data_IF_441426347474
#
_entry.id   IF_441426347474
#
_cell.length_a   1.000
_cell.length_b   1.000
_cell.length_c   1.000
_cell.angle_alpha   90.00
_cell.angle_beta   90.00
_cell.angle_gamma   90.00
#
_symmetry.space_group_name_H-M   'P 1'
#
loop_
_entity.id
_entity.type
_entity.pdbx_description
1 polymer ?
#
# COMPACT_ATOMS: atom_id res chain seq x y z
N UNK A 1 2.98 11.33 27.13
CA UNK A 1 1.98 11.47 26.01
C UNK A 1 2.90 12.39 25.27
N UNK A 2 2.87 12.30 23.90
CA UNK A 2 3.53 12.82 22.61
C UNK A 2 2.29 14.53 23.04
N UNK A 3 2.70 15.23 23.16
CA UNK A 3 1.56 16.86 22.93
C UNK A 3 1.49 17.06 21.92
N UNK A 4 2.48 16.77 20.78
CA UNK A 4 2.89 17.59 19.68
C UNK A 4 3.19 16.24 18.64
N UNK A 5 2.51 16.10 17.80
CA UNK A 5 2.58 15.08 16.47
C UNK A 5 1.73 13.48 16.46
N UNK A 6 2.18 12.66 16.10
CA UNK A 6 2.10 11.37 16.29
C UNK A 6 0.88 10.76 15.08
N UNK A 7 0.25 12.07 14.90
CA UNK A 7 -0.62 11.42 14.06
C UNK A 7 -0.89 11.09 12.87
N UNK A 8 -2.07 10.83 11.76
CA UNK A 8 -2.09 10.34 10.68
C UNK A 8 -2.44 11.34 9.37
N UNK A 9 -1.52 11.94 8.95
CA UNK A 9 -2.13 12.91 7.90
C UNK A 9 -2.79 12.17 7.40
N UNK A 10 -3.97 12.79 6.58
CA UNK A 10 -5.05 12.48 5.26
C UNK A 10 -5.05 13.35 4.79
N UNK A 11 -4.69 12.88 3.09
CA UNK A 11 -4.72 13.79 2.15
C UNK A 11 -5.83 13.70 0.91
N UNK A 12 -5.81 14.85 0.42
CA UNK A 12 -6.89 15.01 -0.90
C UNK A 12 -6.38 16.09 -1.96
N UNK A 13 -5.30 14.83 -2.61
CA UNK A 13 -4.83 15.29 -4.02
C UNK A 13 -5.55 15.66 -4.90
N UNK A 14 -5.27 16.96 -5.51
CA UNK A 14 -5.87 17.32 -7.18
C UNK A 14 -6.50 16.30 -7.92
N UNK A 15 -7.32 16.21 -8.78
CA UNK A 15 -8.10 15.28 -9.49
C UNK A 15 -6.81 15.15 -10.76
N UNK A 16 -6.51 13.88 -10.87
CA UNK A 16 -5.42 13.07 -12.12
C UNK A 16 -4.40 12.89 -11.40
N UNK A 17 -3.89 13.33 -10.26
CA UNK A 17 -2.53 12.28 -9.42
C UNK A 17 -3.12 11.64 -8.90
N UNK A 18 -1.98 10.59 -9.62
CA UNK A 18 -1.61 8.74 -9.65
C UNK A 18 -1.31 8.55 -8.95
N UNK A 19 -1.36 7.89 -7.55
CA UNK A 19 -0.84 6.95 -6.70
C UNK A 19 0.75 6.63 -6.41
N UNK A 20 0.96 6.77 -7.78
CA UNK A 20 1.98 6.27 -8.53
C UNK A 20 3.50 7.25 -8.25
N UNK A 21 3.04 8.60 -8.49
CA UNK A 21 3.71 9.70 -8.22
C UNK A 21 4.35 10.07 -7.31
N UNK A 22 5.22 9.06 -6.30
CA UNK A 22 6.03 10.03 -5.32
C UNK A 22 6.34 11.06 -5.68
N UNK A 23 6.41 11.90 -5.49
CA UNK A 23 7.46 13.57 -5.73
C UNK A 23 8.53 13.76 -4.87
N UNK A 24 9.44 13.40 -5.91
CA UNK A 24 11.07 13.44 -5.36
C UNK A 24 11.23 14.83 -4.15
N UNK A 25 11.71 14.10 -3.00
CA UNK A 25 12.19 14.78 -2.20
C UNK A 25 12.96 16.69 -2.47
N UNK A 26 12.21 17.69 -2.00
CA UNK A 26 12.36 18.79 -1.86
C UNK A 26 13.48 19.45 -1.29
N UNK A 27 14.38 20.00 -1.46
CA UNK A 27 15.47 20.41 -0.73
C UNK A 27 15.14 21.27 0.68
N UNK A 28 13.79 21.61 0.92
CA UNK A 28 13.42 22.27 1.94
C UNK A 28 12.68 21.59 3.07
N UNK A 29 12.37 19.96 2.83
CA UNK A 29 11.90 18.92 3.58
C UNK A 29 12.29 18.70 5.16
N UNK A 30 13.46 19.56 5.51
CA UNK A 30 13.68 19.71 6.59
C UNK A 30 14.23 18.99 7.58
N UNK A 31 14.16 17.49 6.95
CA UNK A 31 14.75 16.25 7.75
C UNK A 31 16.24 16.57 7.22
N UNK A 32 17.23 16.92 8.31
CA UNK A 32 18.52 16.18 8.24
C UNK A 32 19.06 14.97 8.32
N UNK A 33 20.05 14.59 7.16
CA UNK A 33 20.07 12.98 6.68
C UNK A 33 19.89 12.83 5.88
N UNK A 34 21.05 12.17 4.95
CA UNK A 34 20.82 12.29 3.53
C UNK A 34 19.60 10.82 2.61
N UNK A 35 18.51 11.40 2.10
CA UNK A 35 17.72 10.42 0.88
C UNK A 35 16.50 10.71 1.51
N UNK A 36 15.88 12.03 1.11
CA UNK A 36 14.43 12.40 1.39
C UNK A 36 13.27 11.48 1.18
N UNK A 37 12.72 11.34 2.43
CA UNK A 37 11.32 10.43 2.34
C UNK A 37 10.39 11.08 1.43
N UNK A 38 9.79 10.34 0.49
CA UNK A 38 8.65 10.83 -0.32
C UNK A 38 7.71 10.70 0.51
N UNK A 39 7.11 12.30 0.23
CA UNK A 39 5.96 12.89 1.13
C UNK A 39 4.77 13.40 0.49
N UNK A 40 3.66 13.52 0.53
CA UNK A 40 2.58 14.14 0.36
C UNK A 40 2.77 15.73 0.83
N UNK A 41 2.29 16.31 -0.70
CA UNK A 41 2.57 18.05 -0.52
C UNK A 41 1.87 18.33 0.75
N UNK A 42 2.16 19.59 1.85
CA UNK A 42 1.17 19.60 2.99
C UNK A 42 0.38 20.47 2.24
N UNK A 43 0.21 21.17 1.00
CA UNK A 43 -1.33 21.99 0.80
C UNK A 43 -2.06 21.19 0.29
N UNK A 44 -1.94 19.60 0.54
CA UNK A 44 -3.09 18.24 0.21
C UNK A 44 -2.92 18.00 1.19
N UNK A 45 -3.02 18.17 2.24
CA UNK A 45 -3.35 17.52 3.93
C UNK A 45 -4.74 18.19 4.14
N UNK A 46 -5.91 17.35 3.50
CA UNK A 46 -6.82 17.67 4.21
C UNK A 46 -7.33 17.51 5.78
N UNK A 47 -6.60 16.45 6.75
CA UNK A 47 -6.84 16.30 7.92
C UNK A 47 -5.92 15.73 8.59
N UNK A 48 -5.82 15.62 9.95
CA UNK A 48 -5.47 14.82 10.46
C UNK A 48 -5.60 14.00 11.84
N UNK A 49 -5.55 12.77 12.02
CA UNK A 49 -6.35 11.87 12.66
C UNK A 49 -5.39 11.62 13.80
N UNK A 50 -5.60 12.69 15.32
CA UNK A 50 -4.62 12.50 16.30
C UNK A 50 -4.35 11.20 16.59
N UNK A 51 -3.38 11.40 17.68
CA UNK A 51 -2.37 9.54 18.31
C UNK A 51 -3.13 9.94 19.70
N UNK A 52 -4.06 8.99 20.03
CA UNK A 52 -4.57 8.74 21.61
C UNK A 52 -4.29 7.41 22.00
N UNK A 53 -3.63 6.48 22.89
CA UNK A 53 -4.04 5.48 23.73
C UNK A 53 -5.70 5.07 23.82
N UNK A 54 -5.90 4.34 23.59
CA UNK A 54 -6.76 2.84 23.24
C UNK A 54 -7.83 3.76 22.69
N UNK A 55 -7.67 4.63 21.16
CA UNK A 55 -8.14 4.97 20.10
C UNK A 55 -7.41 4.44 18.96
N UNK A 56 -8.99 3.70 17.68
CA UNK A 56 -8.40 3.49 16.68
C UNK A 56 -9.57 4.15 15.35
N UNK A 57 -8.35 3.96 14.81
CA UNK A 57 -8.49 5.11 12.93
C UNK A 57 -8.77 3.98 12.08
N UNK A 58 -9.96 3.97 11.82
CA UNK A 58 -10.30 3.57 10.84
C UNK A 58 -11.08 4.42 9.13
N UNK A 59 -10.14 3.78 7.95
CA UNK A 59 -10.14 4.68 6.92
C UNK A 59 -10.12 3.51 6.03
N UNK A 60 -10.63 3.83 4.87
CA UNK A 60 -10.68 3.13 3.37
C UNK A 60 -9.00 3.11 3.06
N UNK A 61 -8.17 1.96 2.65
CA UNK A 61 -6.99 2.15 2.23
C UNK A 61 -6.72 3.09 0.74
N UNK A 62 -7.41 3.13 0.02
CA UNK A 62 -7.05 4.03 -0.97
C UNK A 62 -7.73 5.52 -0.66
N UNK A 63 -7.63 5.66 0.45
CA UNK A 63 -7.30 7.18 1.02
C UNK A 63 -6.09 7.56 1.21
N UNK A 64 -5.00 8.81 0.42
CA UNK A 64 -3.53 8.65 0.62
C UNK A 64 -3.42 9.48 2.40
N UNK A 65 -2.51 8.36 2.74
CA UNK A 65 -2.46 9.08 4.22
C UNK A 65 -0.58 8.84 4.08
N UNK A 66 -0.32 9.41 5.40
CA UNK A 66 1.14 9.32 6.20
C UNK A 66 0.68 9.10 7.55
N UNK A 67 2.14 8.79 7.45
CA UNK A 67 2.23 8.99 9.57
C UNK A 67 3.31 10.32 9.85
N UNK A 68 2.42 11.33 10.55
CA UNK A 68 3.05 12.33 11.14
C UNK A 68 4.52 11.77 12.25
N UNK A 69 5.63 13.07 11.87
CA UNK A 69 6.72 12.34 12.91
C UNK A 69 6.26 12.80 14.32
N UNK A 70 6.95 12.07 15.01
CA UNK A 70 6.58 12.03 16.93
C UNK A 70 7.50 13.21 17.45
N UNK A 71 6.92 13.70 18.36
CA UNK A 71 7.56 14.87 18.96
C UNK A 71 8.77 14.13 19.80
N UNK A 72 10.17 14.77 20.05
CA UNK A 72 11.72 14.62 20.82
C UNK A 72 11.11 13.65 21.71
N UNK A 73 12.15 13.14 21.51
CA UNK A 73 11.83 12.23 22.44
C UNK A 73 10.85 11.39 23.03
N UNK A 74 10.03 11.19 21.56
CA UNK A 74 8.89 10.54 21.98
C UNK A 74 8.65 9.37 21.33
N UNK A 75 8.13 8.10 21.62
CA UNK A 75 7.36 7.00 20.48
C UNK A 75 6.23 6.78 20.42
N UNK A 76 6.13 6.25 19.29
CA UNK A 76 4.79 5.89 18.56
C UNK A 76 4.87 4.33 18.61
N UNK A 77 4.25 3.83 19.17
CA UNK A 77 3.94 1.99 19.19
C UNK A 77 2.49 2.15 18.70
N UNK A 78 2.21 1.54 17.50
CA UNK A 78 0.99 1.29 16.89
C UNK A 78 0.57 -0.15 16.52
N UNK A 79 -0.42 -0.82 16.67
CA UNK A 79 -0.96 -1.90 15.90
C UNK A 79 -1.84 -1.83 14.66
N UNK A 80 -1.45 -1.94 13.51
CA UNK A 80 -2.22 -2.01 12.19
C UNK A 80 -2.47 -2.72 11.83
N UNK A 81 -3.37 -3.11 11.31
CA UNK A 81 -4.60 -4.45 10.69
C UNK A 81 -4.94 -3.67 9.23
N UNK A 82 -5.27 -4.42 8.07
CA UNK A 82 -5.93 -4.20 7.02
C UNK A 82 -7.42 -5.20 7.17
N UNK A 83 -8.33 -5.03 7.24
CA UNK A 83 -9.81 -5.52 6.74
C UNK A 83 -10.05 -5.55 5.57
N UNK A 84 -10.09 -7.47 4.92
CA UNK A 84 -10.37 -7.27 4.04
C UNK A 84 -11.73 -8.00 3.81
N UNK A 85 -12.30 -7.93 2.83
CA UNK A 85 -14.23 -7.43 2.93
C UNK A 85 -14.09 -9.11 1.31
N UNK A 86 -14.83 -9.76 2.15
CA UNK A 86 -15.42 -10.68 0.94
C UNK A 86 -16.29 -10.43 -0.24
N UNK A 87 -15.84 -10.51 -1.36
CA UNK A 87 -16.78 -9.92 -2.34
C UNK A 87 -17.98 -10.80 -2.46
N UNK A 88 -18.91 -9.51 -2.80
CA UNK A 88 -20.37 -10.36 -2.92
C UNK A 88 -20.72 -11.30 -4.06
N UNK A 89 -19.70 -10.62 -5.22
CA UNK A 89 -19.60 -11.70 -6.43
C UNK A 89 -18.40 -12.55 -6.07
N UNK A 90 -17.93 -13.58 -6.18
CA UNK A 90 -16.68 -14.09 -6.45
C UNK A 90 -16.33 -14.17 -7.77
N UNK A 91 -14.77 -13.89 -8.00
CA UNK A 91 -14.66 -13.70 -9.47
C UNK A 91 -13.41 -14.77 -9.37
N UNK A 92 -13.49 -15.67 -10.50
CA UNK A 92 -12.66 -16.59 -10.75
C UNK A 92 -12.55 -17.53 -9.67
N UNK A 93 -14.06 -17.80 -9.20
CA UNK A 93 -14.12 -18.76 -8.26
C UNK A 93 -14.86 -19.95 -8.69
N UNK A 94 -14.14 -20.71 -9.90
CA UNK A 94 -14.05 -21.66 -10.60
C UNK A 94 -12.80 -22.27 -10.39
N UNK A 95 -12.75 -23.72 -10.61
CA UNK A 95 -11.44 -24.29 -10.73
C UNK A 95 -10.53 -23.72 -11.24
N UNK A 96 -10.62 -23.70 -12.59
CA UNK A 96 -9.88 -22.78 -13.76
C UNK A 96 -9.10 -21.66 -12.84
N UNK A 97 -10.02 -20.41 -12.44
CA UNK A 97 -9.81 -19.54 -11.91
C UNK A 97 -8.96 -19.64 -10.44
N UNK A 98 -9.05 -20.48 -9.56
CA UNK A 98 -8.30 -21.19 -8.00
C UNK A 98 -7.08 -21.38 -9.07
N UNK A 99 -6.65 -22.36 -9.22
CA UNK A 99 -5.47 -22.96 -10.15
C UNK A 99 -5.03 -22.48 -10.61
N UNK A 100 -5.42 -20.85 -11.46
CA UNK A 100 -4.72 -19.79 -11.79
C UNK A 100 -4.10 -18.69 -10.58
N UNK A 101 -4.86 -18.67 -9.93
CA UNK A 101 -4.34 -18.00 -8.74
C UNK A 101 -3.73 -18.58 -7.97
N UNK A 102 -3.44 -19.73 -7.74
CA UNK A 102 -2.00 -20.56 -7.61
C UNK A 102 -1.35 -20.14 -8.14
N UNK A 103 -0.96 -20.66 -9.38
CA UNK A 103 -0.12 -20.60 -9.96
C UNK A 103 0.68 -19.31 -10.45
N UNK A 104 -0.35 -18.26 -10.44
CA UNK A 104 0.27 -16.83 -9.92
C UNK A 104 0.88 -16.58 -8.77
N UNK A 105 0.58 -16.72 -7.50
CA UNK A 105 1.21 -16.82 -6.45
C UNK A 105 2.47 -17.98 -6.56
N UNK A 106 2.98 -18.64 -6.94
CA UNK A 106 3.40 -19.45 -7.14
C UNK A 106 4.86 -18.75 -7.91
N UNK A 107 4.21 -17.91 -8.92
CA UNK A 107 4.65 -17.22 -9.63
C UNK A 107 5.77 -16.50 -8.99
N UNK A 108 4.94 -15.27 -8.48
CA UNK A 108 5.45 -14.16 -7.35
C UNK A 108 6.60 -14.84 -6.34
N UNK A 109 6.14 -16.31 -5.66
CA UNK A 109 6.98 -16.54 -4.97
C UNK A 109 8.33 -17.10 -6.11
N UNK A 110 8.69 -17.31 -6.80
CA UNK A 110 9.86 -17.79 -7.59
C UNK A 110 10.68 -16.33 -8.41
N UNK A 111 9.86 -15.62 -8.56
CA UNK A 111 10.16 -14.41 -8.90
C UNK A 111 10.97 -13.78 -7.26
N UNK A 112 10.61 -13.65 -6.47
CA UNK A 112 11.24 -12.92 -5.19
C UNK A 112 12.30 -13.65 -4.62
N UNK A 113 12.39 -15.27 -5.18
CA UNK A 113 13.72 -15.94 -4.66
C UNK A 113 14.62 -16.23 -5.95
N UNK A 114 14.23 -15.01 -7.27
CA UNK A 114 15.33 -14.90 -8.61
C UNK A 114 15.26 -15.75 -9.70
N UNK A 115 14.09 -16.96 -9.10
CA UNK A 115 14.03 -18.09 -10.25
C UNK A 115 13.14 -17.25 -11.20
N UNK A 116 13.90 -16.79 -11.92
CA UNK A 116 13.11 -15.59 -13.14
C UNK A 116 12.36 -16.78 -14.49
N UNK A 117 13.12 -18.01 -14.52
CA UNK A 117 13.02 -18.85 -15.85
C UNK A 117 11.54 -19.42 -15.10
N UNK A 118 11.37 -20.21 -14.01
CA UNK A 118 10.46 -20.79 -13.52
C UNK A 118 9.19 -20.18 -12.82
N UNK A 119 9.32 -19.00 -12.65
CA UNK A 119 8.28 -17.65 -12.98
C UNK A 119 7.58 -17.31 -13.90
N UNK A 120 8.11 -17.10 -15.11
CA UNK A 120 7.94 -16.78 -16.87
C UNK A 120 6.81 -18.10 -17.04
N UNK A 121 7.71 -19.33 -16.37
CA UNK A 121 6.91 -20.65 -16.59
C UNK A 121 5.45 -20.31 -16.16
N UNK A 122 5.44 -20.31 -14.95
CA UNK A 122 4.09 -20.20 -13.94
C UNK A 122 3.40 -19.40 -14.63
N UNK A 123 3.84 -18.31 -15.01
CA UNK A 123 2.97 -17.09 -15.78
C UNK A 123 2.31 -17.11 -16.91
N UNK A 124 3.07 -17.88 -18.02
CA UNK A 124 2.58 -18.76 -19.29
C UNK A 124 1.32 -19.44 -18.75
N UNK A 125 1.77 -20.67 -17.68
CA UNK A 125 0.37 -21.85 -17.51
C UNK A 125 -0.82 -21.24 -16.87
N UNK A 126 -0.71 -20.20 -15.78
CA UNK A 126 -1.61 -19.42 -15.82
C UNK A 126 -1.84 -18.37 -16.95
N UNK A 127 -1.51 -17.67 -17.60
CA UNK A 127 -2.45 -17.05 -18.75
C UNK A 127 -3.57 -18.09 -19.91
N UNK A 128 -2.51 -19.14 -19.84
CA UNK A 128 -3.12 -20.67 -20.74
C UNK A 128 -4.40 -20.82 -20.27
N UNK A 129 -4.62 -21.04 -18.91
CA UNK A 129 -5.50 -21.88 -17.83
C UNK A 129 -6.58 -20.72 -17.95
N UNK A 130 -6.37 -19.47 -17.71
CA UNK A 130 -7.37 -18.49 -17.28
C UNK A 130 -6.83 -16.97 -17.88
N UNK A 131 -7.25 -17.03 -19.02
CA UNK A 131 -6.85 -15.32 -19.98
C UNK A 131 -7.66 -14.79 -18.86
N UNK A 132 -8.59 -14.91 -18.59
CA UNK A 132 -9.34 -13.36 -18.14
C UNK A 132 -8.66 -12.94 -16.74
N UNK A 133 -8.39 -14.44 -15.98
CA UNK A 133 -7.91 -14.08 -14.99
C UNK A 133 -6.34 -13.00 -14.81
N UNK A 134 -5.85 -13.53 -15.72
CA UNK A 134 -4.11 -13.08 -16.11
C UNK A 134 -4.50 -11.44 -16.68
N UNK A 135 -5.20 -11.66 -17.25
CA UNK A 135 -5.52 -9.78 -17.85
C UNK A 135 -6.60 -8.83 -16.18
N UNK A 136 -6.80 -9.80 -15.77
CA UNK A 136 -7.62 -9.41 -14.04
C UNK A 136 -6.12 -9.08 -12.81
N UNK A 137 -5.44 -9.61 -13.28
CA UNK A 137 -3.94 -9.70 -12.04
C UNK A 137 -3.18 -8.41 -12.67
N UNK A 138 -2.64 -8.38 -13.94
CA UNK A 138 -1.67 -7.74 -14.47
C UNK A 138 -0.94 -8.17 -15.04
#
# INVERSE_FOLDING_TARGET
ACDDGGGTALFAPPPGTTMGKFLPPTDDDGGGGGGGKYRWPEAWRADEAPCSPGTALIFRQDIPHEGVPVGEGCEKILIRTDVMYERRVKVFDDDAGREAYRLHVDAQAAEAREDHMEAMRLYRHCARLSPAYAAFAG
#
